data_IF_836077401142
#
_entry.id   IF_836077401142
#
_cell.length_a   1.000
_cell.length_b   1.000
_cell.length_c   1.000
_cell.angle_alpha   90.00
_cell.angle_beta   90.00
_cell.angle_gamma   90.00
#
_symmetry.space_group_name_H-M   'P 1'
#
loop_
_entity.id
_entity.type
_entity.pdbx_description
1 polymer ?
2 water ?
#
# COMPACT_ATOMS: atom_id res chain seq x y z
N UNK A 3 -23.13 -17.64 -10.61
CA UNK A 3 -22.83 -16.57 -11.59
C UNK A 3 -21.40 -16.13 -11.32
N UNK A 4 -20.47 -16.58 -12.18
CA UNK A 4 -19.03 -16.32 -12.13
C UNK A 4 -18.59 -14.89 -11.82
N UNK A 5 -17.63 -14.77 -10.92
CA UNK A 5 -17.11 -13.48 -10.54
C UNK A 5 -16.17 -12.92 -11.59
N UNK A 6 -16.26 -11.61 -11.80
CA UNK A 6 -15.44 -10.91 -12.77
C UNK A 6 -14.02 -10.80 -12.21
N UNK A 7 -13.03 -10.69 -13.10
CA UNK A 7 -11.64 -10.57 -12.67
C UNK A 7 -11.10 -9.23 -13.14
N UNK A 8 -10.55 -8.45 -12.20
CA UNK A 8 -10.01 -7.14 -12.51
C UNK A 8 -8.51 -7.17 -12.33
N UNK A 9 -7.78 -6.79 -13.37
CA UNK A 9 -6.33 -6.78 -13.30
C UNK A 9 -5.82 -5.51 -12.68
N UNK A 10 -4.74 -5.63 -11.90
CA UNK A 10 -4.12 -4.50 -11.24
C UNK A 10 -3.85 -3.41 -12.28
N UNK A 11 -3.43 -3.82 -13.46
CA UNK A 11 -3.12 -2.90 -14.55
C UNK A 11 -4.30 -2.00 -14.88
N UNK A 12 -5.46 -2.62 -15.09
CA UNK A 12 -6.69 -1.89 -15.43
C UNK A 12 -6.97 -0.78 -14.41
N UNK A 13 -6.69 -1.06 -13.14
CA UNK A 13 -6.89 -0.09 -12.07
C UNK A 13 -5.84 1.02 -12.16
N UNK A 14 -4.59 0.64 -12.39
CA UNK A 14 -3.50 1.61 -12.48
C UNK A 14 -3.68 2.54 -13.68
N UNK A 15 -4.19 2.01 -14.79
CA UNK A 15 -4.42 2.80 -16.00
C UNK A 15 -5.24 4.05 -15.70
N UNK A 16 -6.16 3.93 -14.74
CA UNK A 16 -7.03 5.02 -14.32
C UNK A 16 -6.24 6.27 -13.95
N UNK A 17 -5.15 6.09 -13.22
CA UNK A 17 -4.33 7.21 -12.77
C UNK A 17 -3.37 7.77 -13.79
N UNK A 18 -3.15 7.04 -14.89
CA UNK A 18 -2.23 7.47 -15.95
C UNK A 18 -2.34 8.94 -16.32
N UNK A 19 -3.51 9.35 -16.82
CA UNK A 19 -3.73 10.72 -17.23
C UNK A 19 -3.29 11.74 -16.19
N UNK A 20 -3.71 11.52 -14.95
CA UNK A 20 -3.37 12.43 -13.85
C UNK A 20 -1.86 12.55 -13.68
N UNK A 21 -1.22 11.40 -13.49
CA UNK A 21 0.22 11.34 -13.28
C UNK A 21 1.03 12.02 -14.39
N UNK A 22 0.70 11.74 -15.63
CA UNK A 22 1.41 12.32 -16.77
C UNK A 22 1.48 13.84 -16.66
N UNK A 23 0.31 14.47 -16.62
CA UNK A 23 0.22 15.93 -16.53
C UNK A 23 1.13 16.57 -15.48
N UNK A 24 1.13 16.02 -14.28
CA UNK A 24 1.99 16.55 -13.22
C UNK A 24 3.44 16.46 -13.66
N UNK A 25 3.84 15.28 -14.12
CA UNK A 25 5.20 15.05 -14.57
C UNK A 25 5.56 16.06 -15.66
N UNK A 26 4.60 16.32 -16.53
CA UNK A 26 4.76 17.25 -17.64
C UNK A 26 5.08 18.66 -17.17
N UNK A 27 4.26 19.16 -16.25
CA UNK A 27 4.45 20.50 -15.70
C UNK A 27 5.81 20.59 -15.00
N UNK A 28 6.18 19.51 -14.30
CA UNK A 28 7.46 19.47 -13.61
C UNK A 28 8.59 19.61 -14.62
N UNK A 29 8.45 18.92 -15.76
CA UNK A 29 9.45 18.98 -16.82
C UNK A 29 9.66 20.44 -17.21
N UNK A 30 8.55 21.15 -17.38
CA UNK A 30 8.58 22.56 -17.75
C UNK A 30 9.49 23.37 -16.84
N UNK A 31 9.20 23.32 -15.55
CA UNK A 31 9.99 24.07 -14.56
C UNK A 31 11.42 23.54 -14.36
N UNK A 32 11.68 22.34 -14.85
CA UNK A 32 13.01 21.75 -14.71
C UNK A 32 13.59 21.35 -16.07
N UNK A 33 13.40 22.23 -17.05
CA UNK A 33 13.86 22.06 -18.44
C UNK A 33 13.77 20.66 -19.04
N UNK A 34 12.55 20.20 -19.24
CA UNK A 34 12.31 18.90 -19.83
C UNK A 34 12.86 17.73 -19.02
N UNK A 35 13.51 18.04 -17.90
CA UNK A 35 14.11 17.01 -17.06
C UNK A 35 13.13 16.59 -15.94
N UNK A 36 12.51 15.43 -16.12
CA UNK A 36 11.56 14.92 -15.14
C UNK A 36 12.16 14.48 -13.81
N UNK A 37 11.33 13.98 -12.89
CA UNK A 37 11.78 13.53 -11.56
C UNK A 37 12.62 12.26 -11.66
N UNK A 38 13.67 12.17 -10.85
CA UNK A 38 14.54 11.00 -10.85
C UNK A 38 14.18 10.14 -9.65
N UNK A 39 13.81 8.89 -9.90
CA UNK A 39 13.48 7.95 -8.84
C UNK A 39 14.47 6.79 -8.87
N UNK A 40 15.30 6.74 -7.83
CA UNK A 40 16.29 5.68 -7.71
C UNK A 40 15.62 4.48 -7.02
N UNK A 41 15.83 3.29 -7.58
CA UNK A 41 15.27 2.08 -7.01
C UNK A 41 16.40 1.28 -6.41
N UNK A 42 16.13 0.59 -5.31
CA UNK A 42 17.16 -0.20 -4.65
C UNK A 42 16.85 -1.68 -4.61
N UNK A 43 17.60 -2.44 -5.40
CA UNK A 43 17.42 -3.89 -5.47
C UNK A 43 18.58 -4.46 -4.69
N UNK A 44 18.32 -5.44 -3.83
CA UNK A 44 19.38 -6.04 -3.03
C UNK A 44 19.02 -7.44 -2.56
N UNK A 45 18.11 -8.08 -3.30
CA UNK A 45 17.71 -9.43 -2.93
C UNK A 45 17.82 -10.35 -4.14
N UNK A 46 18.17 -11.60 -3.86
CA UNK A 46 18.34 -12.62 -4.89
C UNK A 46 16.99 -13.29 -5.20
N UNK A 47 15.98 -12.47 -5.46
CA UNK A 47 14.65 -13.00 -5.77
C UNK A 47 14.18 -12.53 -7.13
N UNK A 48 13.90 -13.48 -8.02
CA UNK A 48 13.43 -13.15 -9.38
C UNK A 48 12.08 -12.42 -9.36
N UNK A 49 11.22 -12.76 -8.41
CA UNK A 49 9.90 -12.14 -8.31
C UNK A 49 10.05 -10.63 -8.12
N UNK A 50 10.94 -10.24 -7.23
CA UNK A 50 11.19 -8.83 -6.97
C UNK A 50 11.82 -8.18 -8.20
N UNK A 51 12.70 -8.92 -8.88
CA UNK A 51 13.37 -8.42 -10.08
C UNK A 51 12.35 -8.02 -11.15
N UNK A 52 11.39 -8.90 -11.40
CA UNK A 52 10.34 -8.63 -12.37
C UNK A 52 9.61 -7.35 -11.97
N UNK A 53 9.22 -7.27 -10.71
CA UNK A 53 8.53 -6.10 -10.18
C UNK A 53 9.42 -4.87 -10.36
N UNK A 54 10.72 -5.04 -10.14
CA UNK A 54 11.67 -3.95 -10.29
C UNK A 54 11.65 -3.47 -11.74
N UNK A 55 11.54 -4.43 -12.66
CA UNK A 55 11.49 -4.13 -14.09
C UNK A 55 10.20 -3.38 -14.40
N UNK A 56 9.07 -3.87 -13.90
CA UNK A 56 7.78 -3.23 -14.11
C UNK A 56 7.84 -1.77 -13.71
N UNK A 57 8.24 -1.55 -12.46
CA UNK A 57 8.36 -0.20 -11.92
C UNK A 57 9.30 0.60 -12.82
N UNK A 58 10.47 0.01 -13.04
CA UNK A 58 11.52 0.58 -13.88
C UNK A 58 10.99 1.14 -15.20
N UNK A 59 10.23 0.32 -15.91
CA UNK A 59 9.69 0.70 -17.21
C UNK A 59 8.50 1.65 -17.12
N UNK A 60 7.53 1.30 -16.29
CA UNK A 60 6.32 2.11 -16.12
C UNK A 60 6.62 3.57 -15.83
N UNK A 61 7.55 3.82 -14.92
CA UNK A 61 7.92 5.19 -14.56
C UNK A 61 8.51 5.94 -15.75
N UNK A 62 9.44 5.30 -16.45
CA UNK A 62 10.08 5.91 -17.62
C UNK A 62 9.05 6.23 -18.69
N UNK A 63 8.03 5.38 -18.78
CA UNK A 63 6.96 5.57 -19.74
C UNK A 63 6.16 6.83 -19.36
N UNK A 64 6.12 7.14 -18.07
CA UNK A 64 5.40 8.30 -17.57
C UNK A 64 6.21 9.58 -17.69
N UNK A 65 7.49 9.45 -18.00
CA UNK A 65 8.34 10.62 -18.11
C UNK A 65 9.27 10.77 -16.92
N UNK A 66 9.41 9.69 -16.16
CA UNK A 66 10.28 9.67 -14.98
C UNK A 66 11.64 9.10 -15.35
N UNK A 67 12.67 9.53 -14.61
CA UNK A 67 14.02 9.03 -14.84
C UNK A 67 14.26 8.01 -13.72
N UNK A 68 14.30 6.74 -14.07
CA UNK A 68 14.50 5.70 -13.06
C UNK A 68 15.92 5.13 -13.06
N UNK A 69 16.64 5.35 -11.96
CA UNK A 69 17.99 4.85 -11.80
C UNK A 69 17.81 3.61 -10.92
N UNK A 70 18.09 2.42 -11.45
CA UNK A 70 17.93 1.19 -10.69
C UNK A 70 19.26 0.67 -10.15
N UNK A 71 19.57 1.04 -8.92
CA UNK A 71 20.82 0.63 -8.33
C UNK A 71 20.72 -0.76 -7.68
N UNK A 72 21.49 -1.70 -8.23
CA UNK A 72 21.50 -3.08 -7.73
C UNK A 72 22.71 -3.31 -6.84
N UNK A 73 22.47 -3.63 -5.57
CA UNK A 73 23.54 -3.87 -4.61
C UNK A 73 23.88 -5.35 -4.55
N UNK A 74 25.16 -5.67 -4.33
CA UNK A 74 25.59 -7.07 -4.25
C UNK A 74 25.24 -7.63 -2.87
N UNK A 75 26.01 -7.26 -1.85
CA UNK A 75 25.74 -7.72 -0.49
C UNK A 75 24.91 -6.69 0.27
N UNK A 76 23.92 -7.18 0.99
CA UNK A 76 22.99 -6.37 1.76
C UNK A 76 23.58 -5.29 2.66
N UNK A 77 24.65 -5.60 3.36
CA UNK A 77 25.26 -4.65 4.28
C UNK A 77 25.66 -3.29 3.73
N UNK A 78 25.89 -3.21 2.42
CA UNK A 78 26.27 -1.94 1.83
C UNK A 78 25.08 -1.17 1.28
N UNK A 79 23.89 -1.78 1.36
CA UNK A 79 22.66 -1.14 0.89
C UNK A 79 22.47 0.15 1.65
N UNK A 80 22.59 0.07 2.98
CA UNK A 80 22.45 1.21 3.85
C UNK A 80 23.27 2.37 3.31
N UNK A 81 24.58 2.15 3.19
CA UNK A 81 25.51 3.16 2.70
C UNK A 81 25.00 3.83 1.44
N UNK A 82 24.47 3.02 0.52
CA UNK A 82 23.96 3.53 -0.74
C UNK A 82 22.81 4.49 -0.48
N UNK A 83 21.99 4.17 0.51
CA UNK A 83 20.85 5.01 0.82
C UNK A 83 21.25 6.41 1.28
N UNK A 84 22.19 6.52 2.22
CA UNK A 84 22.60 7.83 2.70
C UNK A 84 23.18 8.70 1.59
N UNK A 85 24.08 8.14 0.78
CA UNK A 85 24.67 8.92 -0.30
C UNK A 85 23.57 9.43 -1.23
N UNK A 86 22.51 8.63 -1.38
CA UNK A 86 21.39 9.01 -2.22
C UNK A 86 20.58 10.10 -1.55
N UNK A 87 20.50 10.05 -0.22
CA UNK A 87 19.75 11.03 0.57
C UNK A 87 20.25 12.44 0.28
N UNK A 88 21.57 12.59 0.29
CA UNK A 88 22.20 13.88 0.05
C UNK A 88 22.37 14.27 -1.41
N UNK A 89 22.11 13.35 -2.32
CA UNK A 89 22.23 13.65 -3.74
C UNK A 89 20.98 14.39 -4.18
N UNK A 90 21.14 15.66 -4.53
CA UNK A 90 20.02 16.49 -4.96
C UNK A 90 19.40 16.04 -6.27
N UNK A 91 20.21 15.39 -7.09
CA UNK A 91 19.74 14.89 -8.39
C UNK A 91 18.62 13.89 -8.14
N UNK A 92 18.75 13.16 -7.04
CA UNK A 92 17.76 12.16 -6.64
C UNK A 92 16.53 12.87 -6.10
N UNK A 93 15.37 12.57 -6.69
CA UNK A 93 14.12 13.17 -6.25
C UNK A 93 13.32 12.18 -5.41
N UNK A 94 13.48 10.89 -5.69
CA UNK A 94 12.74 9.89 -4.95
C UNK A 94 13.54 8.62 -4.80
N UNK A 95 13.35 7.93 -3.68
CA UNK A 95 14.05 6.68 -3.39
C UNK A 95 13.02 5.62 -3.00
N UNK A 96 13.29 4.37 -3.40
CA UNK A 96 12.40 3.27 -3.06
C UNK A 96 13.24 2.01 -2.92
N UNK A 97 12.91 1.18 -1.95
CA UNK A 97 13.67 -0.05 -1.72
C UNK A 97 12.83 -1.29 -1.94
N UNK A 98 13.47 -2.32 -2.49
CA UNK A 98 12.81 -3.59 -2.77
C UNK A 98 13.14 -4.60 -1.69
N UNK A 99 12.12 -4.98 -0.93
CA UNK A 99 12.23 -5.94 0.15
C UNK A 99 11.76 -7.29 -0.36
N UNK A 100 12.13 -8.39 0.33
CA UNK A 100 12.96 -8.44 1.53
C UNK A 100 14.47 -8.34 1.28
N UNK A 101 15.11 -7.38 1.91
CA UNK A 101 16.55 -7.23 1.75
C UNK A 101 17.18 -8.21 2.75
N UNK A 102 16.97 -7.94 4.04
CA UNK A 102 17.48 -8.80 5.12
C UNK A 102 16.36 -9.73 5.57
N UNK A 103 15.12 -9.31 5.29
CA UNK A 103 13.97 -10.10 5.66
C UNK A 103 13.75 -10.27 7.15
N UNK A 104 13.85 -9.17 7.89
CA UNK A 104 13.61 -9.20 9.33
C UNK A 104 13.51 -7.78 9.87
N UNK A 105 13.88 -7.58 11.13
CA UNK A 105 13.82 -6.25 11.73
C UNK A 105 14.66 -5.26 10.95
N UNK A 106 15.84 -5.69 10.50
CA UNK A 106 16.73 -4.83 9.74
C UNK A 106 16.02 -4.09 8.62
N UNK A 107 15.06 -4.74 7.98
CA UNK A 107 14.31 -4.11 6.91
C UNK A 107 13.48 -2.95 7.47
N UNK A 108 12.92 -3.14 8.67
CA UNK A 108 12.12 -2.10 9.32
C UNK A 108 13.06 -0.94 9.68
N UNK A 109 14.31 -1.29 9.95
CA UNK A 109 15.34 -0.31 10.29
C UNK A 109 15.70 0.46 9.02
N UNK A 110 15.89 -0.30 7.93
CA UNK A 110 16.26 0.28 6.64
C UNK A 110 15.20 1.24 6.16
N UNK A 111 13.94 0.87 6.33
CA UNK A 111 12.84 1.74 5.88
C UNK A 111 12.81 3.07 6.61
N UNK A 112 13.60 3.19 7.67
CA UNK A 112 13.66 4.43 8.44
C UNK A 112 14.92 5.22 8.10
N UNK A 113 15.82 4.63 7.34
CA UNK A 113 17.06 5.30 6.96
C UNK A 113 16.84 6.27 5.79
N UNK A 114 15.98 5.86 4.86
CA UNK A 114 15.64 6.67 3.68
C UNK A 114 15.26 8.12 4.03
N UNK A 115 15.74 9.07 3.24
CA UNK A 115 15.43 10.49 3.47
C UNK A 115 13.92 10.70 3.48
N UNK A 116 13.41 11.12 4.63
CA UNK A 116 11.99 11.35 4.84
C UNK A 116 11.28 12.13 3.73
N UNK A 117 11.93 13.12 3.13
CA UNK A 117 11.30 13.90 2.07
C UNK A 117 11.47 13.32 0.67
N UNK A 118 12.13 12.17 0.60
CA UNK A 118 12.37 11.49 -0.67
C UNK A 118 11.76 10.10 -0.66
N UNK A 119 11.32 9.66 0.52
CA UNK A 119 10.72 8.34 0.67
C UNK A 119 9.43 8.29 -0.14
N UNK A 120 9.50 7.72 -1.34
CA UNK A 120 8.36 7.65 -2.23
C UNK A 120 7.25 6.69 -1.85
N UNK A 121 7.56 5.66 -1.06
CA UNK A 121 6.52 4.71 -0.68
C UNK A 121 5.87 4.95 0.69
N UNK A 122 6.33 5.97 1.41
CA UNK A 122 5.77 6.24 2.71
C UNK A 122 6.22 5.19 3.69
N UNK A 123 7.46 4.75 3.50
CA UNK A 123 8.09 3.74 4.33
C UNK A 123 8.35 4.30 5.73
N UNK A 124 8.81 5.55 5.79
CA UNK A 124 9.12 6.22 7.05
C UNK A 124 7.99 6.14 8.08
N UNK A 125 8.40 5.98 9.33
CA UNK A 125 7.47 5.87 10.44
C UNK A 125 6.42 6.97 10.53
N UNK A 126 6.81 8.22 10.30
CA UNK A 126 5.87 9.33 10.38
C UNK A 126 4.60 9.13 9.57
N UNK A 127 4.74 8.62 8.36
CA UNK A 127 3.57 8.40 7.50
C UNK A 127 2.65 7.36 8.12
N UNK A 128 3.23 6.46 8.90
CA UNK A 128 2.45 5.45 9.58
C UNK A 128 1.72 6.06 10.76
N UNK A 129 2.45 6.84 11.56
CA UNK A 129 1.86 7.46 12.73
C UNK A 129 0.75 8.42 12.32
N UNK A 130 0.99 9.18 11.26
CA UNK A 130 0.00 10.14 10.75
C UNK A 130 -1.23 9.40 10.26
N UNK A 131 -1.05 8.15 9.82
CA UNK A 131 -2.15 7.34 9.33
C UNK A 131 -3.03 6.94 10.50
N UNK A 132 -2.39 6.40 11.54
CA UNK A 132 -3.06 5.94 12.75
C UNK A 132 -3.75 7.03 13.55
N UNK A 133 -3.16 8.22 13.57
CA UNK A 133 -3.71 9.35 14.30
C UNK A 133 -4.50 10.25 13.36
N UNK A 134 -4.88 9.70 12.21
CA UNK A 134 -5.62 10.41 11.18
C UNK A 134 -5.21 11.87 11.00
N UNK A 135 -3.91 12.09 10.88
CA UNK A 135 -3.33 13.42 10.68
C UNK A 135 -3.19 13.58 9.16
N UNK A 136 -3.70 14.67 8.62
CA UNK A 136 -3.63 14.91 7.18
C UNK A 136 -2.34 15.54 6.67
N UNK A 137 -1.90 16.61 7.30
CA UNK A 137 -0.68 17.31 6.87
C UNK A 137 0.48 17.19 7.83
N UNK A 138 1.69 17.43 7.33
CA UNK A 138 2.92 17.35 8.11
C UNK A 138 3.31 18.70 8.67
N UNK A 139 2.79 19.76 8.06
CA UNK A 139 3.11 21.11 8.49
C UNK A 139 1.99 21.65 9.37
N UNK A 140 2.06 22.94 9.69
CA UNK A 140 1.05 23.57 10.53
C UNK A 140 0.09 24.44 9.72
N UNK A 141 0.55 24.93 8.57
CA UNK A 141 -0.29 25.76 7.70
C UNK A 141 -1.22 24.87 6.90
N UNK A 142 -1.11 23.55 7.13
CA UNK A 142 -1.93 22.56 6.45
C UNK A 142 -1.77 22.69 4.95
N UNK A 143 -0.51 22.64 4.51
CA UNK A 143 -0.18 22.75 3.10
C UNK A 143 0.67 21.57 2.64
N UNK A 144 1.28 20.85 3.57
CA UNK A 144 2.10 19.69 3.23
C UNK A 144 1.39 18.39 3.55
N UNK A 145 0.61 17.87 2.60
CA UNK A 145 -0.10 16.62 2.80
C UNK A 145 0.86 15.49 3.16
N UNK A 146 0.45 14.67 4.12
CA UNK A 146 1.25 13.54 4.55
C UNK A 146 0.86 12.37 3.67
N UNK A 147 1.80 11.87 2.88
CA UNK A 147 1.53 10.75 1.98
C UNK A 147 1.36 9.49 2.80
N UNK A 148 0.53 8.58 2.30
CA UNK A 148 0.27 7.33 2.99
C UNK A 148 1.02 6.20 2.30
N UNK A 149 1.50 5.21 3.07
CA UNK A 149 2.24 4.07 2.51
C UNK A 149 1.49 3.51 1.28
N UNK A 150 2.19 3.44 0.16
CA UNK A 150 1.59 2.99 -1.10
C UNK A 150 0.83 1.68 -1.15
N UNK A 151 1.33 0.63 -0.52
CA UNK A 151 0.65 -0.65 -0.55
C UNK A 151 -0.77 -0.60 0.06
N UNK A 152 -0.90 -0.12 1.30
CA UNK A 152 -2.26 -0.07 1.86
C UNK A 152 -3.12 0.95 1.10
N UNK A 153 -2.50 2.06 0.69
CA UNK A 153 -3.19 3.09 -0.06
C UNK A 153 -3.76 2.51 -1.36
N UNK A 154 -2.92 1.76 -2.06
CA UNK A 154 -3.28 1.13 -3.33
C UNK A 154 -4.54 0.28 -3.17
N UNK A 155 -4.52 -0.60 -2.15
CA UNK A 155 -5.64 -1.47 -1.89
C UNK A 155 -6.94 -0.67 -1.76
N UNK A 156 -6.86 0.47 -1.05
CA UNK A 156 -8.02 1.33 -0.87
C UNK A 156 -8.46 1.91 -2.21
N UNK A 157 -7.51 2.37 -3.01
CA UNK A 157 -7.81 2.96 -4.31
C UNK A 157 -8.45 1.93 -5.25
N UNK A 158 -8.15 0.66 -5.01
CA UNK A 158 -8.73 -0.44 -5.78
C UNK A 158 -10.19 -0.54 -5.37
N UNK A 159 -10.46 -0.28 -4.09
CA UNK A 159 -11.80 -0.31 -3.53
C UNK A 159 -12.65 0.83 -4.10
N UNK A 160 -12.04 2.01 -4.23
CA UNK A 160 -12.74 3.17 -4.78
C UNK A 160 -13.11 2.89 -6.25
N UNK A 161 -12.17 2.28 -6.98
CA UNK A 161 -12.39 1.93 -8.38
C UNK A 161 -13.54 0.93 -8.49
N UNK A 162 -13.53 -0.09 -7.64
CA UNK A 162 -14.55 -1.13 -7.65
C UNK A 162 -15.94 -0.70 -7.17
N UNK A 163 -16.11 0.60 -6.91
CA UNK A 163 -17.38 1.17 -6.48
C UNK A 163 -17.92 0.60 -5.16
N UNK A 164 -17.05 -0.05 -4.40
CA UNK A 164 -17.44 -0.61 -3.11
C UNK A 164 -17.55 0.57 -2.13
N UNK A 165 -16.83 1.63 -2.43
CA UNK A 165 -16.87 2.84 -1.61
C UNK A 165 -18.15 3.57 -2.00
N UNK A 166 -19.07 3.69 -1.07
CA UNK A 166 -20.34 4.36 -1.33
C UNK A 166 -20.17 5.87 -1.36
N UNK A 167 -19.83 6.38 -2.53
CA UNK A 167 -19.59 7.80 -2.74
C UNK A 167 -20.72 8.77 -2.41
N UNK A 168 -21.83 8.26 -1.87
CA UNK A 168 -22.95 9.13 -1.51
C UNK A 168 -22.81 9.53 -0.04
N UNK A 169 -21.76 9.06 0.61
CA UNK A 169 -21.49 9.38 2.01
C UNK A 169 -20.26 10.29 2.06
N UNK A 170 -20.22 11.21 3.04
CA UNK A 170 -19.09 12.13 3.19
C UNK A 170 -17.78 11.37 3.49
N UNK A 171 -16.66 12.04 3.25
CA UNK A 171 -15.34 11.46 3.48
C UNK A 171 -15.13 10.98 4.91
N UNK A 172 -14.32 9.95 5.05
CA UNK A 172 -14.02 9.39 6.36
C UNK A 172 -15.11 8.48 6.90
N UNK A 173 -16.17 8.27 6.13
CA UNK A 173 -17.25 7.42 6.56
C UNK A 173 -17.91 6.74 5.37
N UNK A 174 -17.21 6.72 4.25
CA UNK A 174 -17.74 6.13 3.02
C UNK A 174 -17.94 4.62 3.19
N UNK A 175 -17.08 3.99 3.98
CA UNK A 175 -17.14 2.56 4.20
C UNK A 175 -18.03 2.15 5.37
N UNK A 176 -18.92 3.06 5.78
CA UNK A 176 -19.82 2.84 6.91
C UNK A 176 -20.36 1.42 7.14
N UNK A 177 -21.42 1.05 6.43
CA UNK A 177 -22.03 -0.26 6.63
C UNK A 177 -21.39 -1.50 6.05
N UNK A 178 -20.09 -1.47 5.75
CA UNK A 178 -19.41 -2.63 5.18
C UNK A 178 -18.55 -3.35 6.22
N UNK A 179 -18.11 -4.56 5.88
CA UNK A 179 -17.26 -5.34 6.78
C UNK A 179 -16.13 -6.00 6.01
N UNK A 180 -14.90 -5.83 6.49
CA UNK A 180 -13.73 -6.38 5.83
C UNK A 180 -12.91 -7.27 6.76
N UNK A 181 -12.14 -8.18 6.17
CA UNK A 181 -11.26 -9.07 6.93
C UNK A 181 -9.91 -9.08 6.22
N UNK A 182 -8.85 -8.88 6.99
CA UNK A 182 -7.49 -8.82 6.46
C UNK A 182 -6.66 -9.99 6.98
N UNK A 183 -6.29 -10.91 6.09
CA UNK A 183 -5.49 -12.06 6.48
C UNK A 183 -4.00 -11.72 6.44
N UNK A 184 -3.54 -10.96 7.44
CA UNK A 184 -2.16 -10.50 7.60
C UNK A 184 -2.17 -9.23 8.44
N UNK A 185 -1.26 -9.14 9.40
CA UNK A 185 -1.19 -7.94 10.23
C UNK A 185 0.25 -7.48 10.40
N UNK A 186 0.92 -7.25 9.28
CA UNK A 186 2.30 -6.79 9.30
C UNK A 186 2.35 -5.30 9.61
N UNK A 187 3.44 -4.87 10.23
CA UNK A 187 3.62 -3.47 10.58
C UNK A 187 3.79 -2.68 9.29
N UNK A 188 4.23 -3.37 8.25
CA UNK A 188 4.45 -2.77 6.93
C UNK A 188 3.14 -2.42 6.22
N UNK A 189 2.22 -3.37 6.12
CA UNK A 189 0.99 -3.11 5.41
C UNK A 189 -0.24 -3.82 5.98
N UNK A 190 -0.02 -4.84 6.82
CA UNK A 190 -1.14 -5.57 7.40
C UNK A 190 -1.96 -4.72 8.36
N UNK A 191 -1.34 -4.35 9.47
CA UNK A 191 -2.01 -3.54 10.49
C UNK A 191 -2.46 -2.19 9.92
N UNK A 192 -1.55 -1.47 9.22
CA UNK A 192 -1.91 -0.17 8.64
C UNK A 192 -3.17 -0.18 7.78
N UNK A 193 -3.27 -1.15 6.88
CA UNK A 193 -4.43 -1.28 6.00
C UNK A 193 -5.71 -1.43 6.81
N UNK A 194 -5.70 -2.42 7.71
CA UNK A 194 -6.84 -2.73 8.56
C UNK A 194 -7.36 -1.48 9.26
N UNK A 195 -6.44 -0.72 9.84
CA UNK A 195 -6.78 0.52 10.53
C UNK A 195 -7.32 1.57 9.58
N UNK A 196 -6.67 1.68 8.42
CA UNK A 196 -7.05 2.66 7.40
C UNK A 196 -8.49 2.42 6.96
N UNK A 197 -8.87 1.16 6.86
CA UNK A 197 -10.23 0.80 6.47
C UNK A 197 -11.22 1.11 7.60
N UNK A 198 -10.85 0.74 8.82
CA UNK A 198 -11.69 0.96 10.00
C UNK A 198 -12.10 2.43 10.17
N UNK A 199 -11.14 3.33 9.97
CA UNK A 199 -11.40 4.76 10.10
C UNK A 199 -12.29 5.35 9.01
N UNK A 200 -12.61 4.56 7.99
CA UNK A 200 -13.48 5.03 6.91
C UNK A 200 -14.89 4.52 7.21
N UNK A 201 -15.02 3.70 8.25
CA UNK A 201 -16.32 3.19 8.62
C UNK A 201 -16.35 1.71 8.92
N UNK A 202 -16.19 0.91 7.88
CA UNK A 202 -16.22 -0.55 7.97
C UNK A 202 -15.58 -1.21 9.18
N UNK A 203 -16.22 -2.26 9.67
CA UNK A 203 -15.73 -3.03 10.80
C UNK A 203 -14.68 -3.98 10.22
N UNK A 204 -13.48 -4.00 10.80
CA UNK A 204 -12.41 -4.84 10.27
C UNK A 204 -11.98 -6.03 11.14
N UNK A 205 -12.03 -7.22 10.56
CA UNK A 205 -11.61 -8.45 11.24
C UNK A 205 -10.15 -8.67 10.88
N UNK A 206 -9.24 -8.24 11.74
CA UNK A 206 -7.83 -8.43 11.46
C UNK A 206 -7.39 -9.82 11.87
N UNK A 207 -6.70 -10.50 10.97
CA UNK A 207 -6.22 -11.85 11.23
C UNK A 207 -4.71 -11.85 11.42
N UNK A 208 -4.24 -12.65 12.37
CA UNK A 208 -2.82 -12.77 12.68
C UNK A 208 -2.54 -14.24 12.89
N UNK A 209 -1.28 -14.65 12.70
CA UNK A 209 -0.90 -16.04 12.86
C UNK A 209 -1.27 -16.61 14.24
N UNK A 210 -1.18 -15.78 15.26
CA UNK A 210 -1.52 -16.21 16.62
C UNK A 210 -2.96 -15.92 17.03
N UNK A 211 -3.46 -14.70 16.77
CA UNK A 211 -4.82 -14.35 17.17
C UNK A 211 -5.61 -13.52 16.16
N UNK A 212 -6.88 -13.29 16.47
CA UNK A 212 -7.79 -12.51 15.64
C UNK A 212 -8.12 -11.24 16.43
N UNK A 213 -8.56 -10.19 15.74
CA UNK A 213 -8.94 -8.92 16.37
C UNK A 213 -9.99 -8.20 15.53
N UNK A 214 -10.62 -7.18 16.11
CA UNK A 214 -11.66 -6.44 15.40
C UNK A 214 -11.46 -4.94 15.52
N UNK A 215 -10.96 -4.34 14.44
CA UNK A 215 -10.71 -2.91 14.39
C UNK A 215 -12.00 -2.20 14.03
N UNK A 216 -12.30 -1.15 14.79
CA UNK A 216 -13.51 -0.35 14.57
C UNK A 216 -13.16 1.12 14.73
N UNK A 217 -14.16 1.99 14.55
CA UNK A 217 -13.95 3.43 14.69
C UNK A 217 -13.40 3.76 16.08
N UNK A 218 -12.63 4.84 16.16
CA UNK A 218 -12.04 5.24 17.43
C UNK A 218 -13.04 5.57 18.54
N UNK A 219 -12.78 5.02 19.71
CA UNK A 219 -13.64 5.23 20.88
C UNK A 219 -12.94 6.13 21.88
N UNK A 220 -12.36 7.23 21.42
CA UNK A 220 -11.66 8.12 22.34
C UNK A 220 -11.61 9.58 21.90
N UNK A 221 -11.50 10.46 22.89
CA UNK A 221 -11.41 11.89 22.66
C UNK A 221 -9.95 12.33 22.77
N UNK A 222 -9.14 11.50 23.43
CA UNK A 222 -7.73 11.81 23.63
C UNK A 222 -6.88 11.52 22.40
N UNK A 223 -7.39 10.65 21.52
CA UNK A 223 -6.67 10.30 20.30
C UNK A 223 -7.63 9.81 19.21
N UNK A 224 -7.46 10.34 18.01
CA UNK A 224 -8.29 9.97 16.87
C UNK A 224 -7.67 8.75 16.17
N UNK A 225 -7.70 7.61 16.86
CA UNK A 225 -7.12 6.38 16.35
C UNK A 225 -8.12 5.23 16.42
N UNK A 226 -8.17 4.42 15.37
CA UNK A 226 -9.07 3.28 15.32
C UNK A 226 -9.07 2.51 16.64
N UNK A 227 -10.24 2.12 17.10
CA UNK A 227 -10.34 1.37 18.33
C UNK A 227 -10.09 -0.10 18.04
N UNK A 228 -9.17 -0.71 18.77
CA UNK A 228 -8.85 -2.10 18.57
C UNK A 228 -9.60 -3.01 19.55
N UNK A 229 -10.58 -3.73 19.04
CA UNK A 229 -11.31 -4.66 19.88
C UNK A 229 -10.56 -5.97 19.72
N UNK A 230 -10.45 -6.75 20.79
CA UNK A 230 -9.75 -8.02 20.75
C UNK A 230 -10.77 -9.15 20.67
N UNK A 231 -10.31 -10.32 20.21
CA UNK A 231 -11.17 -11.49 20.09
C UNK A 231 -10.35 -12.74 20.38
N UNK A 232 -11.04 -13.86 20.60
CA UNK A 232 -10.37 -15.11 20.94
C UNK A 232 -9.15 -15.52 20.13
N UNK A 233 -8.31 -16.37 20.74
CA UNK A 233 -7.09 -16.88 20.11
C UNK A 233 -7.42 -17.43 18.73
N UNK A 234 -6.48 -17.37 17.80
CA UNK A 234 -6.73 -17.86 16.45
C UNK A 234 -7.08 -19.33 16.33
N UNK A 235 -8.35 -19.61 16.07
CA UNK A 235 -8.83 -20.96 15.86
C UNK A 235 -9.36 -20.97 14.44
N UNK A 236 -8.98 -21.99 13.67
CA UNK A 236 -9.40 -22.11 12.27
C UNK A 236 -10.88 -21.78 12.05
N UNK A 237 -11.74 -22.40 12.85
CA UNK A 237 -13.17 -22.16 12.73
C UNK A 237 -13.55 -20.72 13.05
N UNK A 238 -12.78 -20.06 13.92
CA UNK A 238 -13.04 -18.67 14.28
C UNK A 238 -12.85 -17.82 13.03
N UNK A 239 -11.72 -18.04 12.35
CA UNK A 239 -11.37 -17.35 11.12
C UNK A 239 -12.54 -17.41 10.15
N UNK A 240 -13.24 -18.54 10.19
CA UNK A 240 -14.39 -18.78 9.33
C UNK A 240 -15.54 -17.81 9.58
N UNK A 241 -16.14 -17.86 10.77
CA UNK A 241 -17.28 -16.99 11.10
C UNK A 241 -17.06 -15.53 10.74
N UNK A 242 -15.86 -15.04 11.06
CA UNK A 242 -15.49 -13.66 10.77
C UNK A 242 -15.53 -13.44 9.25
N UNK A 243 -14.79 -14.28 8.54
CA UNK A 243 -14.70 -14.22 7.09
C UNK A 243 -16.08 -14.22 6.41
N UNK A 244 -16.96 -15.11 6.88
CA UNK A 244 -18.31 -15.24 6.33
C UNK A 244 -19.05 -13.91 6.35
N UNK A 245 -19.08 -13.30 7.52
CA UNK A 245 -19.76 -12.04 7.74
C UNK A 245 -19.21 -10.91 6.86
N UNK A 246 -17.90 -10.73 6.89
CA UNK A 246 -17.25 -9.69 6.10
C UNK A 246 -17.24 -9.93 4.60
N UNK A 247 -17.97 -9.10 3.85
CA UNK A 247 -18.05 -9.26 2.40
C UNK A 247 -16.86 -8.68 1.63
N UNK A 248 -15.80 -8.34 2.33
CA UNK A 248 -14.59 -7.81 1.70
C UNK A 248 -13.40 -8.47 2.38
N UNK A 249 -12.67 -9.29 1.64
CA UNK A 249 -11.52 -9.99 2.18
C UNK A 249 -10.21 -9.68 1.47
N UNK A 250 -9.30 -9.06 2.21
CA UNK A 250 -8.00 -8.72 1.69
C UNK A 250 -7.06 -9.80 2.24
N UNK A 251 -6.10 -10.24 1.43
CA UNK A 251 -5.18 -11.27 1.87
C UNK A 251 -3.76 -10.94 1.43
N UNK A 252 -2.79 -11.21 2.31
CA UNK A 252 -1.41 -10.91 1.98
C UNK A 252 -0.38 -11.68 2.79
N UNK A 253 -0.62 -12.97 2.98
CA UNK A 253 0.30 -13.81 3.72
C UNK A 253 1.40 -14.30 2.75
N UNK A 254 2.68 -14.05 3.11
CA UNK A 254 3.89 -14.41 2.34
C UNK A 254 4.17 -15.88 2.00
N UNK A 255 3.29 -16.79 2.43
CA UNK A 255 3.49 -18.21 2.15
C UNK A 255 3.13 -18.52 0.69
N UNK A 256 4.07 -19.17 0.00
CA UNK A 256 3.86 -19.55 -1.40
C UNK A 256 2.92 -20.76 -1.50
N UNK A 257 2.57 -21.32 -0.35
CA UNK A 257 1.69 -22.48 -0.31
C UNK A 257 0.49 -22.30 0.60
N UNK A 258 0.13 -21.05 0.88
CA UNK A 258 -1.03 -20.77 1.72
C UNK A 258 -2.27 -20.76 0.84
N UNK A 259 -3.31 -21.44 1.30
CA UNK A 259 -4.56 -21.55 0.58
C UNK A 259 -5.70 -21.08 1.46
N UNK A 260 -6.48 -20.12 0.97
CA UNK A 260 -7.62 -19.62 1.73
C UNK A 260 -8.86 -20.40 1.33
N UNK A 261 -9.36 -21.26 2.24
CA UNK A 261 -10.54 -22.07 1.99
C UNK A 261 -11.69 -21.27 1.37
N UNK A 262 -12.02 -21.61 0.14
CA UNK A 262 -13.08 -20.95 -0.60
C UNK A 262 -14.40 -21.01 0.18
N UNK A 263 -14.49 -21.98 1.08
CA UNK A 263 -15.68 -22.17 1.91
C UNK A 263 -15.97 -20.93 2.75
N UNK A 264 -14.93 -20.15 2.99
CA UNK A 264 -15.03 -18.95 3.80
C UNK A 264 -15.74 -17.75 3.16
N UNK A 265 -15.23 -17.28 2.03
CA UNK A 265 -15.83 -16.13 1.36
C UNK A 265 -17.34 -16.22 1.18
N UNK A 266 -18.00 -15.07 1.16
CA UNK A 266 -19.44 -15.05 0.99
C UNK A 266 -19.82 -14.55 -0.39
N UNK A 267 -21.02 -14.91 -0.83
CA UNK A 267 -21.50 -14.49 -2.14
C UNK A 267 -21.40 -12.98 -2.28
N UNK A 268 -20.84 -12.54 -3.40
CA UNK A 268 -20.68 -11.12 -3.65
C UNK A 268 -19.49 -10.51 -2.94
N UNK A 269 -18.75 -11.33 -2.21
CA UNK A 269 -17.58 -10.83 -1.48
C UNK A 269 -16.47 -10.46 -2.43
N UNK A 270 -15.90 -9.28 -2.21
CA UNK A 270 -14.78 -8.80 -3.02
C UNK A 270 -13.52 -9.42 -2.42
N UNK A 271 -12.67 -9.98 -3.28
CA UNK A 271 -11.45 -10.59 -2.81
C UNK A 271 -10.24 -9.92 -3.44
N UNK A 272 -9.27 -9.56 -2.62
CA UNK A 272 -8.05 -8.90 -3.09
C UNK A 272 -6.85 -9.50 -2.35
N UNK A 273 -5.76 -9.70 -3.08
CA UNK A 273 -4.54 -10.24 -2.50
C UNK A 273 -3.40 -9.28 -2.82
N UNK A 274 -2.49 -9.08 -1.88
CA UNK A 274 -1.38 -8.18 -2.10
C UNK A 274 -0.01 -8.84 -1.94
N UNK A 275 0.00 -10.10 -1.57
CA UNK A 275 1.25 -10.83 -1.39
C UNK A 275 1.83 -11.08 -2.78
N UNK A 276 3.16 -11.18 -2.87
CA UNK A 276 3.81 -11.43 -4.15
C UNK A 276 3.66 -12.91 -4.56
N UNK A 277 2.50 -13.47 -4.24
CA UNK A 277 2.15 -14.86 -4.53
C UNK A 277 0.64 -15.00 -4.37
N UNK A 278 0.08 -16.04 -4.97
CA UNK A 278 -1.36 -16.31 -4.92
C UNK A 278 -1.74 -17.15 -3.71
N UNK A 279 -2.59 -16.57 -2.86
CA UNK A 279 -3.07 -17.24 -1.65
C UNK A 279 -4.56 -17.59 -1.74
N UNK A 280 -5.21 -17.18 -2.82
CA UNK A 280 -6.62 -17.46 -3.04
C UNK A 280 -6.71 -18.74 -3.88
N UNK A 281 -7.52 -19.69 -3.44
CA UNK A 281 -7.66 -20.94 -4.18
C UNK A 281 -8.45 -20.76 -5.47
N UNK A 282 -7.71 -20.58 -6.57
CA UNK A 282 -8.22 -20.41 -7.93
C UNK A 282 -9.72 -20.43 -8.20
N UNK A 283 -10.41 -21.47 -7.75
CA UNK A 283 -11.85 -21.60 -7.95
C UNK A 283 -12.66 -20.48 -7.29
N UNK A 284 -11.99 -19.69 -6.46
CA UNK A 284 -12.61 -18.57 -5.74
C UNK A 284 -13.57 -17.70 -6.55
N UNK A 285 -13.38 -17.63 -7.85
CA UNK A 285 -14.25 -16.81 -8.71
C UNK A 285 -15.74 -17.14 -8.63
N UNK A 286 -16.08 -18.38 -8.28
CA UNK A 286 -17.48 -18.74 -8.15
C UNK A 286 -17.86 -18.63 -6.67
N UNK A 287 -18.10 -17.40 -6.24
CA UNK A 287 -18.50 -17.04 -4.87
C UNK A 287 -18.30 -15.52 -4.71
N UNK A 288 -17.10 -15.05 -5.03
CA UNK A 288 -16.76 -13.64 -4.95
C UNK A 288 -17.44 -12.88 -6.08
N UNK A 289 -17.60 -11.58 -5.92
CA UNK A 289 -18.23 -10.75 -6.96
C UNK A 289 -17.16 -10.24 -7.91
N UNK A 290 -16.11 -9.69 -7.33
CA UNK A 290 -14.98 -9.15 -8.08
C UNK A 290 -13.73 -9.74 -7.43
N UNK A 291 -12.70 -9.95 -8.23
CA UNK A 291 -11.45 -10.52 -7.71
C UNK A 291 -10.22 -9.88 -8.37
N UNK A 292 -9.34 -9.36 -7.53
CA UNK A 292 -8.09 -8.75 -7.98
C UNK A 292 -6.96 -9.64 -7.48
N UNK A 293 -6.36 -10.43 -8.40
CA UNK A 293 -5.26 -11.37 -8.17
C UNK A 293 -3.97 -10.80 -7.56
N UNK A 294 -3.73 -9.51 -7.79
CA UNK A 294 -2.55 -8.85 -7.26
C UNK A 294 -2.65 -7.33 -7.41
N UNK A 295 -1.98 -6.63 -6.51
CA UNK A 295 -2.00 -5.18 -6.48
C UNK A 295 -0.80 -4.48 -7.14
N UNK A 296 0.32 -5.20 -7.25
CA UNK A 296 1.54 -4.67 -7.83
C UNK A 296 1.47 -3.43 -8.70
N UNK A 297 0.81 -3.55 -9.85
CA UNK A 297 0.68 -2.44 -10.79
C UNK A 297 0.14 -1.19 -10.10
N UNK A 298 -0.92 -1.37 -9.33
CA UNK A 298 -1.56 -0.28 -8.60
C UNK A 298 -0.56 0.31 -7.61
N UNK A 299 0.14 -0.57 -6.90
CA UNK A 299 1.12 -0.15 -5.92
C UNK A 299 2.11 0.82 -6.58
N UNK A 300 2.60 0.43 -7.75
CA UNK A 300 3.54 1.25 -8.51
C UNK A 300 2.95 2.64 -8.74
N UNK A 301 1.73 2.67 -9.26
CA UNK A 301 1.05 3.93 -9.55
C UNK A 301 0.97 4.83 -8.32
N UNK A 302 0.81 4.20 -7.15
CA UNK A 302 0.72 4.93 -5.91
C UNK A 302 2.01 5.61 -5.53
N UNK A 303 3.13 4.88 -5.57
CA UNK A 303 4.41 5.49 -5.22
C UNK A 303 4.80 6.55 -6.25
N UNK A 304 4.25 6.42 -7.44
CA UNK A 304 4.52 7.37 -8.50
C UNK A 304 3.85 8.70 -8.18
N UNK A 305 2.53 8.69 -8.00
CA UNK A 305 1.81 9.91 -7.69
C UNK A 305 2.26 10.43 -6.32
N UNK A 306 2.72 9.52 -5.47
CA UNK A 306 3.21 9.87 -4.16
C UNK A 306 4.44 10.75 -4.36
N UNK A 307 5.35 10.28 -5.22
CA UNK A 307 6.57 11.01 -5.52
C UNK A 307 6.25 12.41 -6.00
N UNK A 308 5.24 12.55 -6.85
CA UNK A 308 4.85 13.88 -7.33
C UNK A 308 4.43 14.73 -6.14
N UNK A 309 3.73 14.11 -5.19
CA UNK A 309 3.25 14.77 -3.98
C UNK A 309 4.43 15.26 -3.15
N UNK A 310 5.44 14.41 -2.99
CA UNK A 310 6.63 14.77 -2.22
C UNK A 310 7.38 15.92 -2.88
N UNK A 311 7.44 15.90 -4.20
CA UNK A 311 8.14 16.94 -4.94
C UNK A 311 7.45 18.27 -4.69
N UNK A 312 6.14 18.29 -4.89
CA UNK A 312 5.33 19.48 -4.68
C UNK A 312 5.62 20.04 -3.28
N UNK A 313 5.68 19.14 -2.30
CA UNK A 313 5.97 19.52 -0.91
C UNK A 313 7.36 20.14 -0.81
N UNK A 314 8.35 19.49 -1.43
CA UNK A 314 9.73 19.96 -1.40
C UNK A 314 9.89 21.38 -1.96
N UNK A 315 9.20 21.67 -3.06
CA UNK A 315 9.27 22.99 -3.66
C UNK A 315 8.35 23.95 -2.91
N UNK A 316 7.30 23.38 -2.31
CA UNK A 316 6.33 24.14 -1.53
C UNK A 316 6.97 24.57 -0.21
N UNK A 317 8.03 23.85 0.17
CA UNK A 317 8.77 24.13 1.40
C UNK A 317 10.21 24.53 1.05
N UNK A 318 10.43 24.87 -0.21
CA UNK A 318 11.76 25.27 -0.69
C UNK A 318 12.22 26.60 -0.08
N UNK A 319 11.26 27.46 0.24
CA UNK A 319 11.56 28.76 0.83
C UNK A 319 10.33 29.29 1.56
#
# INVERSE_FOLDING_TARGET
MSKPGRTILASKVAETFNTEIINNVEEYKKTHNGQGPLLVGFLANNDPAAKMYATWTQKTSESMGFRYDLRVIEDKDFLEEAIIQANGDDSVNGIMVYFPVFGNAQDQYLQQVVCKEKDVEGLNHVYYQNLYHNVRYLDKENRLKSILPCTPLAIVKILEFLKIYNNLLPEGNRLYGKKCIVINRSEIVGRPLAALLANDGATVYSVDVNNIQKFTRGESLKLNKHHVEDLGEYSEDLLKKCSLDSDVVITGVPSENYKFPTEYIKEGAVCINFACTKNFSDDVKEKASLYVPMTGKVTIAMLLRNMLRLVRNVELSKEK
#
